data_IF_040950726713
#
_entry.id   IF_040950726713
#
_cell.length_a   1.000
_cell.length_b   1.000
_cell.length_c   1.000
_cell.angle_alpha   90.00
_cell.angle_beta   90.00
_cell.angle_gamma   90.00
#
_symmetry.space_group_name_H-M   'P 1'
#
loop_
_entity.id
_entity.type
_entity.pdbx_description
1 polymer ?
#
# COMPACT_ATOMS: atom_id res chain seq x y z
N UNK A 1 26.91 9.98 -8.77
CA UNK A 1 26.43 8.68 -8.63
C UNK A 1 25.46 8.76 -7.93
N UNK A 2 24.27 8.32 -8.48
CA UNK A 2 22.99 8.89 -8.44
C UNK A 2 22.38 7.61 -8.55
N UNK A 3 21.66 7.04 -7.55
CA UNK A 3 20.89 6.26 -7.76
C UNK A 3 19.38 7.49 -7.51
N UNK A 4 19.00 7.25 -8.64
CA UNK A 4 17.51 7.88 -8.87
C UNK A 4 16.40 7.35 -7.91
N UNK A 5 15.45 8.04 -6.81
CA UNK A 5 14.68 7.48 -6.12
C UNK A 5 13.35 8.21 -6.85
N UNK A 6 12.47 7.86 -6.61
CA UNK A 6 11.45 8.15 -7.67
C UNK A 6 9.90 7.71 -7.20
N UNK A 7 8.77 7.86 -7.51
CA UNK A 7 7.36 7.03 -7.01
C UNK A 7 6.88 7.07 -8.50
N UNK A 8 6.84 5.73 -9.23
CA UNK A 8 6.26 5.22 -10.61
C UNK A 8 4.68 5.66 -10.55
N UNK A 9 3.79 4.93 -9.58
CA UNK A 9 2.59 4.99 -9.33
C UNK A 9 2.18 6.14 -8.09
N UNK A 10 1.01 6.01 -8.17
CA UNK A 10 -0.05 6.64 -6.74
C UNK A 10 -1.57 6.27 -6.87
N UNK A 11 -1.63 5.62 -6.34
CA UNK A 11 -3.77 5.66 -5.96
C UNK A 11 -3.80 6.32 -5.01
N UNK A 12 -5.06 7.20 -4.80
CA UNK A 12 -5.60 8.14 -3.34
C UNK A 12 -7.03 7.81 -3.50
N UNK A 13 -7.89 7.63 -2.64
CA UNK A 13 -8.96 7.80 -1.63
C UNK A 13 -9.41 8.90 -0.94
N UNK A 14 -9.95 10.02 -1.56
CA UNK A 14 -11.06 10.22 -0.94
C UNK A 14 -12.12 10.05 -0.09
N UNK A 15 -12.48 10.29 1.56
CA UNK A 15 -13.19 9.50 2.28
C UNK A 15 -14.07 10.83 3.15
N UNK A 16 -15.24 10.56 3.38
CA UNK A 16 -16.10 11.58 4.16
C UNK A 16 -15.37 11.67 5.61
N UNK A 17 -15.42 12.52 6.03
CA UNK A 17 -15.28 12.83 7.67
C UNK A 17 -16.43 12.37 8.10
N UNK A 18 -17.69 12.86 7.77
CA UNK A 18 -19.30 12.83 8.58
C UNK A 18 -19.75 11.33 7.05
N UNK A 19 -20.55 10.44 7.94
CA UNK A 19 -21.18 9.20 7.39
C UNK A 19 -22.32 9.87 6.53
N UNK A 20 -22.59 9.23 5.33
CA UNK A 20 -23.52 10.05 4.19
C UNK A 20 -24.89 8.75 4.21
N UNK A 21 -25.47 8.92 3.97
CA UNK A 21 -27.05 8.23 2.77
C UNK A 21 -26.51 7.54 1.60
N UNK A 22 -27.07 6.46 1.44
CA UNK A 22 -26.51 5.68 -0.12
C UNK A 22 -27.22 6.80 -0.78
N UNK A 23 -28.42 7.15 -0.45
CA UNK A 23 -29.51 7.86 -0.82
C UNK A 23 -28.88 9.87 -1.83
N UNK A 24 -27.95 10.05 -0.80
CA UNK A 24 -27.69 11.35 -1.36
C UNK A 24 -26.10 10.88 -1.56
N UNK A 25 -25.59 10.06 -1.79
CA UNK A 25 -23.76 10.01 -2.28
C UNK A 25 -23.47 10.00 -3.65
N UNK A 26 -24.46 9.76 -4.44
CA UNK A 26 -24.03 9.81 -5.85
C UNK A 26 -23.80 11.56 -6.06
N UNK A 27 -24.36 12.23 -5.57
CA UNK A 27 -24.64 13.79 -5.94
C UNK A 27 -23.42 14.65 -5.32
N UNK A 28 -23.19 13.82 -3.99
CA UNK A 28 -22.36 14.42 -2.87
C UNK A 28 -20.58 13.34 -3.67
N UNK A 29 -21.13 12.47 -4.48
CA UNK A 29 -19.51 11.79 -4.85
C UNK A 29 -19.17 12.57 -6.07
N UNK A 30 -20.12 13.09 -6.79
CA UNK A 30 -19.98 13.85 -8.09
C UNK A 30 -19.51 15.54 -7.52
N UNK A 31 -19.95 16.26 -6.38
CA UNK A 31 -19.35 17.13 -5.66
C UNK A 31 -17.83 16.87 -5.46
N UNK A 32 -16.73 15.68 -4.85
CA UNK A 32 -15.89 15.27 -4.61
C UNK A 32 -15.06 14.56 -5.85
N UNK A 33 -15.52 14.27 -6.86
CA UNK A 33 -15.05 14.39 -7.80
C UNK A 33 -14.23 15.51 -8.56
N UNK A 34 -15.26 16.52 -8.89
CA UNK A 34 -15.19 18.13 -9.16
C UNK A 34 -14.05 18.59 -8.68
N UNK A 35 -14.07 18.78 -6.99
CA UNK A 35 -13.16 19.26 -6.35
C UNK A 35 -12.02 18.82 -6.37
N UNK A 36 -11.56 17.74 -6.74
CA UNK A 36 -10.51 17.01 -6.74
C UNK A 36 -9.89 17.02 -8.01
N UNK A 37 -10.76 16.84 -9.20
CA UNK A 37 -10.28 17.64 -10.42
C UNK A 37 -9.52 18.86 -10.70
N UNK A 38 -10.25 19.63 -10.31
CA UNK A 38 -9.75 21.18 -10.21
C UNK A 38 -8.56 21.40 -9.61
N UNK A 39 -8.52 20.83 -8.06
CA UNK A 39 -7.52 20.77 -7.05
C UNK A 39 -6.67 20.64 -7.64
N UNK A 40 -6.61 18.80 -8.52
CA UNK A 40 -5.00 18.32 -9.10
C UNK A 40 -5.26 19.25 -10.63
N UNK A 41 -5.66 20.30 -11.33
CA UNK A 41 -5.85 20.75 -12.23
C UNK A 41 -5.51 19.93 -13.23
N UNK A 42 -6.56 18.59 -13.39
CA UNK A 42 -6.98 17.64 -14.45
C UNK A 42 -6.98 17.84 -16.25
N UNK A 43 -8.48 18.49 -15.59
CA UNK A 43 -8.47 19.53 -17.07
C UNK A 43 -8.07 20.10 -17.64
N UNK A 44 -6.91 20.94 -17.03
CA UNK A 44 -5.93 21.91 -17.53
C UNK A 44 -4.64 20.94 -17.95
N UNK A 45 -4.22 19.65 -17.25
CA UNK A 45 -2.88 19.18 -17.87
C UNK A 45 -2.66 18.08 -18.78
N UNK A 46 -4.40 17.34 -18.63
CA UNK A 46 -4.29 16.02 -19.37
C UNK A 46 -4.85 16.53 -20.44
N UNK A 47 -6.32 16.47 -20.01
CA UNK A 47 -7.24 16.98 -21.22
C UNK A 47 -8.69 17.09 -20.36
N UNK A 48 -9.88 17.33 -20.90
CA UNK A 48 -11.16 17.13 -20.29
C UNK A 48 -11.94 15.93 -20.04
N UNK A 49 -12.12 15.49 -18.87
CA UNK A 49 -13.18 14.17 -18.70
C UNK A 49 -13.95 13.92 -19.97
N UNK A 50 -13.58 12.15 -19.96
CA UNK A 50 -14.85 11.26 -20.79
C UNK A 50 -15.21 10.57 -19.89
N UNK A 51 -16.10 9.60 -19.76
CA UNK A 51 -16.72 8.79 -19.35
C UNK A 51 -15.86 7.27 -19.52
N UNK A 52 -15.30 7.48 -18.15
CA UNK A 52 -14.15 5.88 -18.05
C UNK A 52 -14.90 4.68 -18.99
N UNK A 53 -14.50 4.04 -19.61
CA UNK A 53 -14.47 2.75 -20.51
C UNK A 53 -14.20 2.22 -19.24
N UNK A 54 -13.38 2.33 -18.56
CA UNK A 54 -13.40 0.92 -17.28
C UNK A 54 -12.79 1.37 -16.07
N UNK A 55 -14.00 1.77 -14.84
CA UNK A 55 -13.79 1.71 -13.23
C UNK A 55 -12.47 1.24 -12.83
N UNK A 56 -11.83 1.70 -11.76
CA UNK A 56 -10.80 0.93 -11.15
C UNK A 56 -11.48 -0.57 -10.26
N UNK A 57 -11.12 -1.42 -10.01
CA UNK A 57 -11.64 -2.54 -9.15
C UNK A 57 -12.78 -2.12 -8.11
N UNK A 58 -13.90 -2.75 -8.23
CA UNK A 58 -15.12 -2.06 -7.46
C UNK A 58 -15.07 -0.87 -6.92
N UNK A 59 -15.26 0.11 -8.32
CA UNK A 59 -16.19 1.05 -8.62
C UNK A 59 -16.86 1.37 -9.62
N UNK A 60 -17.91 1.65 -9.99
CA UNK A 60 -18.93 1.49 -11.00
C UNK A 60 -18.80 2.83 -12.00
N UNK A 61 -18.73 3.78 -11.37
CA UNK A 61 -18.78 5.21 -12.36
C UNK A 61 -17.80 5.93 -11.95
N UNK A 62 -17.26 6.45 -13.23
CA UNK A 62 -15.84 7.43 -13.62
C UNK A 62 -15.48 8.41 -14.27
N UNK A 63 -14.47 8.50 -14.38
CA UNK A 63 -14.42 9.84 -15.38
C UNK A 63 -12.50 9.79 -15.58
N UNK A 64 -12.24 9.47 -16.96
CA UNK A 64 -11.50 9.48 -17.44
C UNK A 64 -10.72 10.33 -17.76
N UNK A 65 -9.29 10.98 -17.66
CA UNK A 65 -8.68 12.45 -18.34
C UNK A 65 -7.27 11.74 -19.05
N UNK A 66 -7.43 12.16 -20.88
CA UNK A 66 -6.55 11.48 -21.29
C UNK A 66 -6.67 10.50 -22.15
N UNK A 67 -6.26 10.08 -22.91
CA UNK A 67 -6.65 9.30 -24.00
C UNK A 67 -5.33 7.82 -24.19
N UNK A 68 -4.29 8.44 -23.82
CA UNK A 68 -2.51 7.54 -23.82
C UNK A 68 -2.06 7.20 -22.84
N UNK A 69 -2.87 8.03 -21.68
CA UNK A 69 -2.78 7.78 -20.07
C UNK A 69 -3.65 7.42 -19.13
N UNK A 70 -3.67 6.11 -18.76
CA UNK A 70 -4.72 5.73 -17.95
C UNK A 70 -4.70 7.03 -16.25
N UNK A 71 -5.69 7.56 -16.25
CA UNK A 71 -5.77 8.44 -15.69
C UNK A 71 -7.84 8.59 -14.62
N UNK A 72 -7.65 8.00 -14.21
CA UNK A 72 -9.26 7.71 -13.25
C UNK A 72 -9.77 8.71 -12.03
N UNK A 73 -10.79 9.33 -12.23
CA UNK A 73 -11.25 9.27 -10.98
C UNK A 73 -13.01 8.29 -10.85
N UNK A 74 -12.68 8.00 -9.73
CA UNK A 74 -13.64 6.88 -9.77
C UNK A 74 -14.88 7.01 -8.38
N UNK A 75 -16.11 6.54 -8.38
CA UNK A 75 -16.56 6.66 -6.94
C UNK A 75 -17.50 4.85 -7.14
N UNK A 76 -18.07 4.13 -6.40
CA UNK A 76 -19.26 3.46 -6.69
C UNK A 76 -20.76 3.97 -6.03
N UNK A 77 -21.64 3.80 -6.48
CA UNK A 77 -22.55 4.45 -7.10
C UNK A 77 -23.68 3.65 -5.60
N UNK A 78 -23.57 2.79 -4.74
CA UNK A 78 -24.34 2.77 -4.01
C UNK A 78 -23.37 1.90 -2.77
N UNK A 79 -22.05 2.37 -2.69
CA UNK A 79 -20.78 2.09 -1.57
C UNK A 79 -20.64 3.52 -0.81
N UNK A 80 -20.84 4.23 0.13
CA UNK A 80 -20.00 5.45 0.16
C UNK A 80 -18.67 5.24 1.00
N UNK A 81 -18.71 3.73 1.51
CA UNK A 81 -17.59 3.78 2.63
C UNK A 81 -16.16 2.85 1.74
N UNK A 82 -16.65 3.25 0.70
CA UNK A 82 -15.31 2.82 -0.88
C UNK A 82 -14.75 4.51 -1.01
N UNK A 83 -15.39 5.42 -0.78
CA UNK A 83 -15.08 7.10 -0.86
C UNK A 83 -15.41 7.38 -2.73
N UNK A 84 -14.44 8.00 -2.76
CA UNK A 84 -13.94 8.49 -4.37
C UNK A 84 -12.39 8.30 -4.48
N UNK A 85 -11.84 7.12 -5.61
CA UNK A 85 -10.39 7.16 -6.04
C UNK A 85 -10.24 8.00 -7.25
N UNK A 86 -9.00 8.10 -6.80
CA UNK A 86 -8.07 9.01 -7.78
C UNK A 86 -6.73 8.28 -8.30
N UNK A 87 -7.27 7.21 -9.71
CA UNK A 87 -6.16 6.64 -10.17
C UNK A 87 -5.58 7.04 -11.17
N UNK A 88 -4.17 6.94 -10.81
CA UNK A 88 -3.15 7.03 -11.88
C UNK A 88 -2.32 5.80 -12.69
N UNK A 89 -2.29 5.70 -13.33
CA UNK A 89 -1.09 4.84 -13.84
C UNK A 89 0.31 5.57 -13.68
N UNK A 90 1.12 4.52 -14.24
CA UNK A 90 2.87 5.30 -14.13
C UNK A 90 2.91 6.33 -14.78
N UNK A 91 2.11 6.15 -16.20
CA UNK A 91 2.38 6.53 -17.56
C UNK A 91 1.75 8.54 -16.90
N UNK A 92 0.59 8.01 -15.92
CA UNK A 92 -0.73 9.14 -16.17
C UNK A 92 0.15 9.92 -15.64
N UNK A 93 0.71 9.52 -13.91
CA UNK A 93 1.46 9.90 -13.08
C UNK A 93 2.59 10.77 -13.77
N UNK A 94 3.03 10.29 -14.24
CA UNK A 94 4.75 10.93 -14.85
C UNK A 94 4.16 12.21 -15.79
N UNK A 95 3.16 12.08 -16.68
CA UNK A 95 2.91 13.21 -17.09
C UNK A 95 2.33 14.30 -16.56
N UNK A 96 1.49 13.78 -15.91
CA UNK A 96 0.98 14.99 -14.74
C UNK A 96 2.27 15.64 -14.00
N UNK A 97 3.14 15.23 -13.23
CA UNK A 97 4.28 15.50 -12.47
C UNK A 97 5.32 16.51 -12.98
N UNK A 98 5.35 15.91 -14.83
CA UNK A 98 5.78 16.78 -15.49
C UNK A 98 5.24 18.35 -15.52
N UNK A 99 3.97 18.09 -16.12
CA UNK A 99 2.97 19.52 -16.39
C UNK A 99 2.62 20.02 -15.17
N UNK A 100 2.58 19.86 -13.52
CA UNK A 100 2.36 20.34 -12.70
C UNK A 100 3.59 20.80 -12.12
N UNK A 101 4.87 20.68 -12.45
CA UNK A 101 6.41 20.49 -11.81
C UNK A 101 5.93 20.01 -10.37
N UNK A 102 5.47 18.78 -10.04
CA UNK A 102 5.06 18.31 -8.40
C UNK A 102 5.53 16.92 -8.38
N UNK A 103 6.04 16.82 -7.41
CA UNK A 103 6.47 15.49 -6.57
C UNK A 103 5.13 14.95 -6.20
N UNK A 104 5.19 13.66 -5.56
CA UNK A 104 4.17 12.92 -4.56
C UNK A 104 3.50 13.70 -3.51
N UNK A 105 4.43 14.81 -2.67
CA UNK A 105 3.97 15.83 -1.45
C UNK A 105 3.12 16.22 -2.45
N UNK A 106 3.17 17.04 -3.52
CA UNK A 106 2.34 17.88 -3.67
C UNK A 106 1.20 17.11 -4.26
N UNK A 107 1.27 16.48 -4.88
CA UNK A 107 0.10 15.36 -5.23
C UNK A 107 -0.66 15.30 -3.83
N UNK A 108 -0.22 14.88 -3.25
CA UNK A 108 -1.24 14.50 -1.59
C UNK A 108 -1.71 15.76 -1.31
N UNK A 109 -1.02 16.69 -1.06
CA UNK A 109 -1.61 18.17 -0.37
C UNK A 109 -2.28 18.66 -1.47
N UNK A 110 -2.10 18.79 -3.01
CA UNK A 110 -3.31 19.48 -3.80
C UNK A 110 -4.52 18.36 -2.97
N UNK A 111 -4.95 17.23 -3.69
CA UNK A 111 -5.73 16.21 -3.19
C UNK A 111 -5.83 16.83 -1.98
N UNK A 112 -5.45 16.69 -0.77
CA UNK A 112 -6.37 16.87 0.52
C UNK A 112 -6.91 18.23 0.98
N UNK A 113 -6.18 18.96 0.08
CA UNK A 113 -7.07 20.56 0.06
C UNK A 113 -8.35 20.47 -0.87
N UNK A 114 -8.00 20.11 -2.14
CA UNK A 114 -9.40 19.66 -2.88
C UNK A 114 -10.72 18.86 -2.24
N UNK A 115 -10.10 17.93 -1.32
CA UNK A 115 -11.01 17.19 -0.59
C UNK A 115 -11.77 17.44 0.75
N UNK A 116 -10.78 18.23 1.93
CA UNK A 116 -11.19 19.07 2.95
C UNK A 116 -12.14 20.12 2.74
N UNK A 117 -12.09 21.01 1.27
CA UNK A 117 -13.17 21.77 0.69
C UNK A 117 -14.59 21.65 0.94
N UNK A 118 -14.83 19.88 0.43
CA UNK A 118 -16.12 19.32 0.68
C UNK A 118 -16.25 18.05 1.99
N UNK A 119 -15.43 18.23 2.65
CA UNK A 119 -15.76 17.71 4.18
C UNK A 119 -15.14 16.45 4.09
N UNK A 120 -14.34 16.18 3.04
CA UNK A 120 -13.40 14.27 3.17
C UNK A 120 -12.06 14.70 3.42
N UNK A 121 -11.33 13.49 4.13
CA UNK A 121 -9.71 13.01 3.88
C UNK A 121 -9.52 12.56 3.19
N UNK A 122 -8.20 12.09 2.68
CA UNK A 122 -7.33 11.56 1.43
C UNK A 122 -6.52 10.90 2.04
N UNK A 123 -6.10 9.66 1.55
CA UNK A 123 -5.06 8.75 1.94
C UNK A 123 -4.70 8.29 0.50
N UNK A 124 -3.09 7.85 0.60
CA UNK A 124 -2.97 6.79 -0.50
C UNK A 124 -3.36 5.28 -0.02
N UNK A 125 -3.92 4.87 -1.12
CA UNK A 125 -4.58 3.30 -1.00
C UNK A 125 -3.56 2.22 -1.64
N UNK A 126 -2.61 2.75 -2.61
CA UNK A 126 -1.28 2.26 -3.50
C UNK A 126 -0.23 3.19 -3.47
N UNK A 127 0.86 3.21 -3.21
CA UNK A 127 2.30 3.62 -3.48
C UNK A 127 2.76 2.69 -4.18
N UNK A 128 3.86 3.50 -5.66
CA UNK A 128 5.01 2.60 -5.75
C UNK A 128 6.34 3.32 -5.77
N UNK A 129 7.09 2.89 -5.00
CA UNK A 129 8.35 3.82 -4.88
C UNK A 129 8.90 2.78 -5.59
N UNK A 130 10.22 4.03 -6.15
CA UNK A 130 11.46 3.16 -7.06
C UNK A 130 12.45 3.86 -6.67
N UNK A 131 13.46 2.75 -6.78
CA UNK A 131 14.81 3.12 -7.27
C UNK A 131 15.57 2.71 -8.25
N UNK A 132 16.33 3.79 -9.15
CA UNK A 132 17.10 3.41 -10.12
C UNK A 132 18.46 3.49 -10.07
N UNK A 133 18.90 2.44 -10.57
CA UNK A 133 20.33 2.18 -10.41
C UNK A 133 20.53 2.24 -11.88
N UNK A 134 21.45 3.37 -12.59
CA UNK A 134 21.57 3.43 -13.24
C UNK A 134 22.97 3.71 -13.86
N UNK A 135 23.92 2.87 -14.97
CA UNK A 135 25.08 2.61 -14.38
C UNK A 135 25.98 2.36 -13.61
N UNK A 136 24.75 1.80 -12.28
CA UNK A 136 25.91 1.61 -10.90
C UNK A 136 26.66 0.15 -10.75
N UNK A 137 26.89 -0.42 -11.61
CA UNK A 137 28.59 -1.61 -11.75
C UNK A 137 27.72 -2.65 -12.34
N UNK A 138 28.65 -3.69 -12.29
CA UNK A 138 29.25 -5.08 -12.42
C UNK A 138 27.90 -6.33 -12.16
N UNK A 139 26.63 -5.94 -11.61
CA UNK A 139 25.89 -6.45 -11.19
C UNK A 139 24.27 -6.98 -11.86
N UNK A 140 23.69 -7.78 -11.88
CA UNK A 140 22.66 -8.22 -12.36
C UNK A 140 21.87 -8.70 -11.50
N UNK A 141 20.45 -8.55 -11.91
CA UNK A 141 19.27 -9.29 -11.38
C UNK A 141 19.50 -10.70 -10.84
N UNK A 142 19.87 -11.42 -11.86
CA UNK A 142 20.45 -12.77 -11.74
C UNK A 142 21.28 -13.04 -10.46
N UNK A 143 22.21 -12.10 -10.98
CA UNK A 143 23.33 -11.95 -9.39
C UNK A 143 22.47 -12.32 -8.12
N UNK A 144 21.88 -11.47 -7.78
CA UNK A 144 21.09 -11.31 -6.72
C UNK A 144 20.48 -12.26 -6.75
N UNK A 145 19.41 -12.60 -7.54
CA UNK A 145 18.14 -14.04 -7.11
C UNK A 145 19.62 -15.24 -7.07
N UNK A 146 20.23 -15.65 -8.04
CA UNK A 146 20.96 -16.60 -7.16
C UNK A 146 21.58 -16.45 -5.78
N UNK A 147 22.34 -15.24 -5.56
CA UNK A 147 22.60 -15.23 -3.81
C UNK A 147 21.54 -15.55 -2.96
N UNK A 148 20.57 -15.10 -3.07
CA UNK A 148 19.03 -15.42 -2.38
C UNK A 148 18.59 -16.78 -2.51
N UNK A 149 19.08 -17.87 -3.86
CA UNK A 149 18.15 -19.13 -3.58
C UNK A 149 19.65 -19.82 -2.82
N UNK A 150 20.62 -19.29 -3.47
CA UNK A 150 21.63 -20.43 -2.78
C UNK A 150 21.77 -20.07 -1.33
N UNK A 151 21.42 -19.13 -0.64
CA UNK A 151 21.86 -18.63 0.56
C UNK A 151 22.63 -18.60 0.99
N UNK A 152 23.32 -17.47 0.04
CA UNK A 152 24.79 -16.74 -0.20
C UNK A 152 24.49 -15.12 0.79
N UNK A 153 23.32 -15.00 0.01
CA UNK A 153 22.51 -13.44 0.85
C UNK A 153 21.22 -13.98 1.39
N UNK A 154 20.98 -12.58 2.14
CA UNK A 154 19.28 -12.85 2.27
C UNK A 154 18.52 -11.88 2.38
N UNK A 155 17.39 -11.34 2.05
CA UNK A 155 16.49 -9.91 2.25
C UNK A 155 15.95 -9.99 3.67
N UNK A 156 16.06 -8.90 4.05
CA UNK A 156 15.84 -8.14 5.59
C UNK A 156 14.72 -7.08 5.22
N UNK A 157 13.94 -7.00 6.71
CA UNK A 157 13.55 -5.64 6.65
C UNK A 157 13.84 -5.14 8.01
N UNK A 158 13.66 -3.56 8.22
CA UNK A 158 14.24 -3.12 9.62
C UNK A 158 12.53 -2.82 10.11
N UNK A 159 13.68 -2.65 11.15
CA UNK A 159 12.47 -2.71 12.83
C UNK A 159 13.39 -1.67 13.82
N UNK A 160 12.21 -0.84 14.57
CA UNK A 160 12.81 -0.19 15.33
C UNK A 160 13.45 -1.21 16.53
N UNK A 161 14.15 -0.66 16.78
CA UNK A 161 15.32 -1.64 17.75
C UNK A 161 15.71 -0.79 18.92
N UNK A 162 15.41 0.03 19.57
CA UNK A 162 15.51 0.69 20.45
C UNK A 162 16.23 2.54 19.80
N UNK A 163 17.54 2.77 20.72
CA UNK A 163 18.16 2.91 19.64
C UNK A 163 18.56 3.09 18.44
N UNK A 164 18.72 1.58 17.74
CA UNK A 164 19.11 1.64 16.62
C UNK A 164 18.63 0.98 16.00
N UNK A 165 18.41 0.21 14.59
CA UNK A 165 18.10 -0.22 13.64
C UNK A 165 18.03 -1.99 13.97
N UNK A 166 17.02 -2.86 14.01
CA UNK A 166 17.23 -4.18 14.13
C UNK A 166 16.50 -4.85 12.78
N UNK A 167 17.48 -5.54 12.09
CA UNK A 167 17.46 -6.18 10.84
C UNK A 167 16.47 -7.26 11.30
N UNK A 168 15.63 -7.82 10.70
CA UNK A 168 14.55 -8.75 10.66
C UNK A 168 14.49 -9.83 9.17
N UNK A 169 15.24 -10.86 9.39
CA UNK A 169 15.16 -11.70 8.15
C UNK A 169 13.56 -12.07 7.27
N UNK A 170 13.77 -11.36 6.07
CA UNK A 170 12.45 -11.94 5.22
C UNK A 170 12.09 -13.59 5.14
N UNK A 171 11.29 -13.90 5.28
CA UNK A 171 10.55 -15.17 5.64
C UNK A 171 10.27 -15.69 3.79
N UNK A 172 9.75 -14.62 2.90
CA UNK A 172 9.31 -14.69 1.62
C UNK A 172 10.36 -15.44 0.54
N UNK A 173 10.67 -16.72 -0.41
CA UNK A 173 10.84 -16.35 -1.10
C UNK A 173 11.16 -15.93 -2.08
N UNK A 174 12.21 -15.53 -3.07
CA UNK A 174 12.20 -14.88 -4.27
C UNK A 174 11.42 -15.83 -5.22
N UNK A 175 10.65 -15.43 -6.61
CA UNK A 175 10.13 -15.74 -7.50
C UNK A 175 10.52 -15.13 -8.80
N UNK A 176 11.02 -15.96 -9.41
CA UNK A 176 11.19 -15.04 -11.02
C UNK A 176 10.59 -15.76 -12.43
N UNK A 177 10.82 -15.04 -13.14
CA UNK A 177 10.17 -16.16 -14.74
C UNK A 177 11.51 -15.91 -15.36
N UNK A 178 12.76 -17.73 -15.15
CA UNK A 178 13.78 -17.72 -16.07
C UNK A 178 13.64 -17.69 -17.83
N UNK A 179 14.11 -16.76 -18.00
CA UNK A 179 13.99 -17.45 -19.78
C UNK A 179 15.58 -17.38 -20.15
N UNK A 180 16.13 -18.69 -21.26
CA UNK A 180 17.17 -18.75 -21.18
C UNK A 180 18.28 -18.71 -20.27
N UNK A 181 17.99 -19.46 -18.98
CA UNK A 181 18.63 -19.40 -17.50
C UNK A 181 19.17 -18.09 -17.10
N UNK A 182 18.69 -17.07 -17.63
CA UNK A 182 18.57 -15.50 -16.73
C UNK A 182 17.42 -14.85 -16.67
N UNK A 183 17.49 -14.53 -15.25
CA UNK A 183 16.22 -14.48 -14.26
C UNK A 183 16.38 -12.27 -14.60
N UNK A 184 15.18 -12.00 -15.36
CA UNK A 184 15.48 -10.34 -15.90
C UNK A 184 14.30 -9.41 -14.89
N UNK A 185 13.66 -10.65 -14.02
CA UNK A 185 12.43 -9.97 -12.83
C UNK A 185 12.57 -11.00 -11.27
N UNK A 186 12.74 -10.34 -10.89
CA UNK A 186 12.58 -10.94 -9.36
C UNK A 186 11.46 -10.55 -8.76
N UNK A 187 10.83 -11.27 -7.97
CA UNK A 187 9.79 -10.86 -7.43
C UNK A 187 9.81 -11.49 -5.71
N UNK A 188 9.38 -10.68 -4.40
CA UNK A 188 9.90 -10.36 -2.70
C UNK A 188 8.42 -10.35 -2.53
N UNK A 189 7.97 -10.94 -1.62
CA UNK A 189 6.75 -10.57 -1.12
C UNK A 189 5.44 -11.31 -2.03
N UNK A 190 3.92 -10.52 -1.16
CA UNK A 190 2.86 -11.20 -2.23
C UNK A 190 2.65 -10.35 -2.52
N UNK A 191 1.48 -10.03 -3.95
CA UNK A 191 0.83 -9.24 -4.28
C UNK A 191 -0.67 -9.71 -4.41
N UNK A 192 -1.06 -10.19 -3.32
CA UNK A 192 -2.73 -10.15 -2.81
C UNK A 192 -3.29 -9.04 -1.90
N UNK A 193 -4.60 -9.93 -1.99
CA UNK A 193 -5.18 -8.90 -1.15
C UNK A 193 -5.13 -9.08 0.44
N UNK A 194 -4.65 -8.32 1.23
CA UNK A 194 -4.20 -7.82 2.75
C UNK A 194 -2.72 -7.91 2.71
N UNK A 195 -2.28 -8.19 1.61
CA UNK A 195 -0.59 -7.65 2.13
C UNK A 195 -0.08 -6.24 1.87
N UNK A 196 0.42 -5.34 2.55
CA UNK A 196 0.64 -4.43 3.04
C UNK A 196 1.98 -4.04 2.03
N UNK A 197 2.71 -4.71 1.11
CA UNK A 197 3.87 -4.33 0.61
C UNK A 197 4.53 -6.02 -0.47
N UNK A 198 4.40 -5.77 -1.35
CA UNK A 198 6.17 -6.42 -2.78
C UNK A 198 6.92 -5.98 -3.11
N UNK A 199 7.97 -6.37 -3.66
CA UNK A 199 8.63 -5.74 -4.66
C UNK A 199 8.93 -6.76 -5.83
N UNK A 200 9.61 -5.71 -6.44
CA UNK A 200 10.20 -6.01 -8.04
C UNK A 200 11.33 -5.40 -8.00
N UNK A 201 12.43 -6.30 -8.00
CA UNK A 201 13.62 -6.04 -8.55
C UNK A 201 14.02 -6.39 -10.15
N UNK A 202 14.31 -5.40 -11.39
CA UNK A 202 14.39 -5.83 -12.44
C UNK A 202 15.11 -5.28 -13.83
N UNK A 203 15.34 -5.86 -14.95
CA UNK A 203 16.43 -4.71 -15.88
C UNK A 203 15.47 -3.57 -16.39
N UNK A 204 15.32 -2.43 -15.81
CA UNK A 204 14.51 -1.62 -16.57
C UNK A 204 14.95 -1.31 -17.53
N UNK A 205 16.60 -1.72 -18.44
CA UNK A 205 16.64 -1.05 -19.73
C UNK A 205 15.78 -1.94 -20.72
N UNK A 206 16.34 -3.43 -20.18
CA UNK A 206 15.52 -4.15 -21.14
C UNK A 206 14.17 -4.38 -21.56
N UNK A 207 13.59 -4.08 -20.05
CA UNK A 207 12.17 -3.85 -20.17
C UNK A 207 11.82 -2.59 -21.19
N UNK A 208 12.55 -1.69 -21.29
CA UNK A 208 11.91 -0.67 -21.62
C UNK A 208 12.16 -0.89 -23.23
N UNK A 209 13.53 -1.40 -23.86
CA UNK A 209 13.74 -1.45 -25.04
C UNK A 209 12.98 -2.70 -25.83
N UNK A 210 12.53 -3.81 -24.89
CA UNK A 210 11.95 -5.25 -25.59
C UNK A 210 10.23 -4.62 -25.64
N UNK A 211 9.99 -3.51 -24.88
CA UNK A 211 8.19 -2.76 -25.40
C UNK A 211 8.05 -1.43 -25.80
N UNK A 212 9.50 -0.80 -26.18
CA UNK A 212 9.15 0.16 -27.12
C UNK A 212 8.82 1.42 -25.58
N UNK A 213 9.11 1.05 -24.32
CA UNK A 213 8.49 1.89 -23.25
C UNK A 213 8.47 3.22 -23.12
N UNK A 214 7.93 3.68 -22.34
CA UNK A 214 8.23 5.70 -22.62
C UNK A 214 9.60 5.96 -22.22
N UNK A 215 10.53 5.40 -22.08
CA UNK A 215 11.84 5.55 -21.89
C UNK A 215 12.59 5.05 -22.88
N UNK A 216 12.04 4.79 -23.66
CA UNK A 216 12.84 3.62 -24.89
C UNK A 216 14.30 4.90 -25.16
N UNK A 217 14.32 5.66 -25.31
CA UNK A 217 15.67 6.36 -26.15
C UNK A 217 16.64 6.80 -24.39
N UNK A 218 16.09 6.71 -23.42
CA UNK A 218 17.04 6.77 -22.13
C UNK A 218 17.46 5.70 -21.68
N UNK A 219 17.04 4.53 -21.93
CA UNK A 219 17.52 2.91 -22.06
C UNK A 219 18.36 3.01 -23.40
N UNK A 220 18.29 3.54 -24.45
CA UNK A 220 19.31 3.08 -25.48
C UNK A 220 21.02 4.02 -25.18
N UNK A 221 20.48 4.90 -24.57
CA UNK A 221 22.28 5.75 -24.08
C UNK A 221 22.58 5.65 -22.66
N UNK A 222 22.02 4.69 -21.83
CA UNK A 222 22.95 4.36 -20.79
C UNK A 222 22.88 3.05 -21.01
N UNK A 223 24.67 1.91 -20.17
CA UNK A 223 24.91 0.75 -20.35
C UNK A 223 23.63 -0.11 -19.32
N UNK A 224 23.78 0.44 -18.43
CA UNK A 224 22.75 -0.76 -17.32
C UNK A 224 21.87 0.31 -16.52
N UNK A 225 20.57 -0.77 -16.37
CA UNK A 225 19.65 0.06 -16.00
C UNK A 225 18.68 -0.56 -14.86
N UNK A 226 18.65 -1.13 -13.78
CA UNK A 226 18.54 -2.00 -12.79
C UNK A 226 17.46 -1.20 -12.12
N UNK A 227 15.93 -1.77 -12.44
CA UNK A 227 15.21 -0.94 -10.84
C UNK A 227 14.81 -1.56 -9.62
N UNK A 228 14.51 -1.21 -8.69
CA UNK A 228 13.92 -1.66 -7.23
C UNK A 228 12.68 -1.16 -7.37
N UNK A 229 11.83 -1.74 -6.65
CA UNK A 229 10.38 -0.65 -6.89
C UNK A 229 9.61 -1.55 -5.81
N UNK A 230 9.26 -0.99 -5.03
CA UNK A 230 8.20 -1.42 -3.85
C UNK A 230 7.27 -0.52 -3.37
N UNK A 231 5.99 -1.54 -3.79
CA UNK A 231 4.76 -1.16 -3.80
C UNK A 231 3.97 -1.37 -2.63
N UNK A 232 3.96 -0.16 -1.68
CA UNK A 232 3.13 -0.16 -0.20
C UNK A 232 1.39 -0.34 -0.90
N UNK A 233 1.06 -0.97 -0.45
CA UNK A 233 -0.50 -0.77 -0.18
C UNK A 233 -1.31 -1.18 1.21
N UNK A 234 -2.36 -0.52 1.17
CA UNK A 234 -3.28 -0.66 2.58
C UNK A 234 -2.53 0.07 3.98
N UNK A 235 -2.27 -0.50 4.62
CA UNK A 235 -2.11 0.26 6.11
C UNK A 235 -0.33 0.64 5.77
N UNK A 236 0.32 0.27 5.08
CA UNK A 236 1.46 1.36 4.46
C UNK A 236 1.85 2.44 3.31
N UNK A 237 0.54 2.32 2.95
CA UNK A 237 -0.17 3.20 1.73
C UNK A 237 -0.36 4.79 2.98
N UNK A 238 -1.32 4.08 3.38
CA UNK A 238 -2.05 4.91 4.79
C UNK A 238 -0.46 5.94 5.36
N UNK A 239 0.05 5.25 6.09
CA UNK A 239 0.82 5.58 6.97
C UNK A 239 1.80 6.62 5.86
N UNK A 240 2.40 6.04 4.38
CA UNK A 240 3.01 6.77 3.86
C UNK A 240 1.97 8.34 3.04
N UNK A 241 0.89 8.48 3.54
CA UNK A 241 -0.15 9.40 2.94
C UNK A 241 0.86 10.64 4.66
N UNK A 242 0.62 10.55 5.75
CA UNK A 242 1.03 11.08 6.60
C UNK A 242 2.50 11.21 6.36
N UNK A 243 3.32 10.52 6.05
CA UNK A 243 4.71 11.22 6.51
C UNK A 243 5.03 11.74 5.12
N UNK A 244 4.55 11.68 4.31
CA UNK A 244 4.90 12.84 2.53
C UNK A 244 4.00 13.80 2.76
N UNK A 245 3.01 14.32 2.99
CA UNK A 245 2.20 15.30 3.74
C UNK A 245 3.19 16.32 4.26
N UNK A 246 3.91 15.76 5.35
CA UNK A 246 4.73 16.27 5.43
C UNK A 246 5.68 16.77 5.70
N UNK A 247 6.74 16.36 4.27
CA UNK A 247 7.86 16.66 3.46
C UNK A 247 8.06 18.06 2.73
N UNK A 248 8.99 18.86 3.80
CA UNK A 248 9.42 19.75 3.07
C UNK A 248 9.93 20.35 2.41
N UNK A 249 10.66 19.45 1.82
CA UNK A 249 11.88 19.96 0.53
C UNK A 249 12.32 18.36 -0.32
N UNK A 250 12.47 18.34 -1.37
CA UNK A 250 12.76 17.76 -2.71
C UNK A 250 14.00 16.55 -2.08
N UNK A 251 14.93 16.31 -0.82
CA UNK A 251 16.00 16.52 -0.42
C UNK A 251 15.69 15.29 0.69
N UNK A 252 14.93 15.95 1.50
CA UNK A 252 13.71 15.03 2.44
C UNK A 252 13.22 14.19 1.90
N UNK A 253 12.38 14.21 0.70
CA UNK A 253 11.64 13.27 -0.17
C UNK A 253 12.40 11.88 -0.75
N UNK A 254 13.47 12.53 -1.07
CA UNK A 254 14.30 11.45 -1.35
C UNK A 254 14.78 10.53 -0.16
N UNK A 255 15.01 10.88 0.58
CA UNK A 255 15.63 10.23 1.65
C UNK A 255 14.25 9.64 2.26
N UNK A 256 13.33 10.10 2.51
CA UNK A 256 12.10 9.73 3.12
C UNK A 256 11.48 8.17 2.41
N UNK A 257 11.71 8.48 0.91
CA UNK A 257 11.09 7.56 -0.44
C UNK A 257 12.53 6.28 -0.04
N UNK A 258 14.00 6.67 0.19
CA UNK A 258 14.45 5.76 0.63
C UNK A 258 14.30 4.95 1.38
N UNK A 259 14.29 5.67 2.47
CA UNK A 259 13.84 4.81 3.65
C UNK A 259 12.79 4.05 4.29
N UNK A 260 11.65 4.36 3.15
CA UNK A 260 10.53 3.17 2.54
C UNK A 260 10.98 1.80 1.83
N UNK A 261 12.20 1.86 0.91
CA UNK A 261 11.91 0.74 0.25
C UNK A 261 13.50 0.17 1.08
N UNK A 262 14.32 0.96 1.91
CA UNK A 262 15.04 -0.14 2.57
C UNK A 262 14.28 -0.59 3.89
N UNK A 263 13.33 -0.65 4.84
CA UNK A 263 12.49 -0.06 5.71
C UNK A 263 12.03 -1.98 5.78
N UNK A 264 11.61 -2.12 4.17
CA UNK A 264 10.87 -3.21 3.69
C UNK A 264 11.56 -3.97 2.82
N UNK A 265 12.84 -4.17 2.10
CA UNK A 265 13.15 -4.78 1.62
C UNK A 265 14.71 -4.31 1.05
N UNK A 266 16.10 -4.58 2.34
CA UNK A 266 17.11 -5.00 2.06
C UNK A 266 18.14 -6.17 1.69
N UNK A 267 19.02 -5.88 1.19
CA UNK A 267 19.48 -7.42 1.02
C UNK A 267 21.43 -7.72 1.44
N UNK A 268 21.59 -8.46 2.01
CA UNK A 268 22.78 -8.73 2.67
C UNK A 268 23.30 -10.26 2.41
N UNK A 269 24.57 -9.88 2.44
CA UNK A 269 25.72 -11.40 2.17
C UNK A 269 25.53 -12.22 3.42
N UNK A 270 25.27 -13.08 3.37
CA UNK A 270 25.53 -14.07 4.67
C UNK A 270 27.40 -14.45 4.93
N UNK A 271 27.81 -14.59 6.36
CA UNK A 271 28.72 -15.21 6.52
C UNK A 271 28.68 -16.02 7.42
N UNK A 272 28.87 -17.35 7.52
CA UNK A 272 28.78 -18.32 8.67
C UNK A 272 27.24 -18.42 8.84
N UNK A 273 26.15 -17.96 7.84
CA UNK A 273 25.10 -17.92 8.30
C UNK A 273 24.27 -16.71 8.70
N UNK A 274 25.16 -15.61 9.38
CA UNK A 274 24.79 -14.45 9.79
C UNK A 274 24.89 -13.34 8.65
N UNK A 275 24.54 -12.14 8.72
CA UNK A 275 23.91 -11.35 8.54
C UNK A 275 25.86 -9.83 8.26
N UNK A 276 26.12 -10.25 6.95
CA UNK A 276 27.14 -9.67 6.79
C UNK A 276 27.18 -8.51 5.79
N UNK A 277 27.87 -8.46 4.63
CA UNK A 277 28.21 -6.66 3.88
C UNK A 277 26.34 -6.48 3.31
N UNK A 278 25.67 -5.82 3.12
CA UNK A 278 24.95 -5.16 1.82
C UNK A 278 25.50 -5.59 0.85
N UNK A 279 24.13 -5.72 0.03
CA UNK A 279 24.45 -6.21 -1.77
C UNK A 279 24.22 -4.78 -2.20
N UNK A 280 24.56 -4.49 -3.35
CA UNK A 280 24.29 -3.39 -4.26
C UNK A 280 22.93 -2.44 -4.45
N UNK A 281 21.67 -3.22 -4.26
CA UNK A 281 20.12 -2.48 -4.48
C UNK A 281 20.45 -1.95 -2.20
N UNK A 282 21.27 -2.21 -1.83
CA UNK A 282 20.52 -1.97 -0.34
C UNK A 282 22.19 -1.06 0.04
N UNK A 283 23.30 -1.71 -0.42
CA UNK A 283 24.77 -0.55 -0.01
C UNK A 283 24.92 0.88 -0.72
N UNK A 284 24.21 1.05 -2.13
CA UNK A 284 23.78 2.16 -2.76
C UNK A 284 22.53 3.12 -2.22
N UNK A 285 21.52 2.36 -1.35
CA UNK A 285 20.94 3.50 -0.51
C UNK A 285 20.95 3.81 0.86
N UNK A 286 21.85 2.62 1.34
CA UNK A 286 21.55 2.91 3.01
C UNK A 286 22.62 3.93 3.36
N UNK A 287 22.39 5.02 4.17
CA UNK A 287 23.13 5.66 5.21
C UNK A 287 22.64 5.62 6.45
N UNK A 288 23.61 4.82 7.23
CA UNK A 288 23.27 4.53 8.19
C UNK A 288 22.92 5.32 9.54
N UNK A 289 23.40 6.78 9.27
CA UNK A 289 23.51 8.40 10.12
C UNK A 289 21.95 8.80 10.03
N UNK A 290 21.53 8.09 8.55
CA UNK A 290 20.19 9.30 8.23
C UNK A 290 18.76 8.39 8.16
N UNK A 291 19.23 6.89 8.65
CA UNK A 291 18.32 6.00 8.34
C UNK A 291 16.70 6.19 9.35
N UNK A 292 16.09 6.70 8.85
CA UNK A 292 14.52 6.12 9.65
C UNK A 292 13.40 5.44 9.21
N UNK A 293 12.33 4.89 10.14
CA UNK A 293 11.86 3.98 9.55
C UNK A 293 10.28 4.68 10.04
N UNK A 294 10.19 5.31 8.69
CA UNK A 294 8.61 6.11 8.73
C UNK A 294 7.53 5.00 8.73
N UNK A 295 7.70 3.61 8.30
CA UNK A 295 6.67 2.83 8.20
C UNK A 295 6.11 2.27 9.36
N UNK A 296 5.08 2.61 10.59
CA UNK A 296 5.05 1.60 11.91
C UNK A 296 4.67 0.32 11.15
N UNK A 297 5.73 -1.03 11.87
CA UNK A 297 5.21 -2.24 12.08
C UNK A 297 3.64 -2.60 12.17
N UNK A 298 3.22 -2.97 10.97
CA UNK A 298 2.07 -3.15 11.11
C UNK A 298 1.86 -4.81 11.67
N UNK A 299 1.37 -4.33 13.29
CA UNK A 299 0.73 -5.94 13.94
C UNK A 299 -0.37 -6.47 13.21
N UNK A 300 -0.19 -7.77 13.15
CA UNK A 300 -1.05 -8.55 12.35
C UNK A 300 -2.44 -8.18 12.95
N UNK A 301 -2.54 -7.87 13.93
CA UNK A 301 -3.68 -7.81 15.07
C UNK A 301 -4.28 -6.45 14.76
N UNK A 302 -6.25 -6.34 14.62
CA UNK A 302 -6.48 -5.08 15.27
C UNK A 302 -6.58 -5.34 16.90
N UNK A 303 -6.09 -4.74 17.80
CA UNK A 303 -6.53 -4.86 19.11
C UNK A 303 -7.72 -4.80 19.32
N UNK A 304 -7.94 -6.08 20.46
CA UNK A 304 -9.63 -6.65 20.75
C UNK A 304 -10.51 -5.72 20.33
N UNK A 305 -10.61 -4.22 20.66
CA UNK A 305 -11.93 -2.92 20.58
C UNK A 305 -12.02 -3.11 19.01
N UNK A 306 -10.44 -3.02 18.51
CA UNK A 306 -10.32 -3.04 16.94
C UNK A 306 -11.35 -4.07 15.88
N UNK A 307 -10.97 -4.87 16.55
CA UNK A 307 -11.47 -6.62 15.88
C UNK A 307 -13.16 -6.28 16.50
N UNK A 308 -13.82 -6.25 17.44
CA UNK A 308 -14.91 -5.99 18.06
C UNK A 308 -15.80 -5.10 17.03
N UNK A 309 -15.22 -3.65 16.52
CA UNK A 309 -15.82 -2.98 15.82
C UNK A 309 -16.12 -3.31 14.64
N UNK A 310 -15.15 -3.79 14.35
CA UNK A 310 -14.68 -4.43 13.07
C UNK A 310 -16.02 -5.62 12.66
N UNK A 311 -16.33 -6.19 13.32
CA UNK A 311 -16.99 -7.85 13.51
C UNK A 311 -18.38 -7.19 13.29
N UNK A 312 -18.52 -5.82 14.22
CA UNK A 312 -20.11 -4.79 13.84
C UNK A 312 -20.24 -4.45 12.98
N UNK A 313 -19.32 -3.12 12.45
CA UNK A 313 -19.61 -2.25 11.69
C UNK A 313 -18.68 -3.04 10.21
N UNK A 314 -17.84 -3.55 9.73
CA UNK A 314 -17.36 -3.93 8.59
C UNK A 314 -16.96 -4.97 8.30
N UNK A 315 -17.69 -6.20 8.56
CA UNK A 315 -17.54 -7.54 8.28
C UNK A 315 -18.53 -7.82 7.71
N UNK A 316 -19.50 -7.10 7.61
CA UNK A 316 -21.02 -7.81 6.68
C UNK A 316 -21.62 -8.67 7.82
N UNK A 317 -21.30 -9.29 8.83
CA UNK A 317 -21.89 -9.91 9.95
C UNK A 317 -23.14 -9.52 10.37
N UNK A 318 -23.55 -7.94 10.28
CA UNK A 318 -24.80 -7.54 11.23
C UNK A 318 -25.70 -7.68 9.91
N UNK A 319 -25.24 -7.22 9.16
CA UNK A 319 -25.75 -7.01 7.71
C UNK A 319 -26.53 -8.29 6.85
N UNK A 320 -25.75 -9.66 7.56
CA UNK A 320 -26.01 -11.23 7.14
C UNK A 320 -27.35 -11.06 7.85
N UNK A 321 -27.24 -11.07 8.88
CA UNK A 321 -28.53 -11.27 10.50
C UNK A 321 -29.25 -10.52 9.92
N UNK A 322 -29.28 -9.35 9.54
CA UNK A 322 -30.73 -8.55 9.43
C UNK A 322 -31.10 -8.98 8.11
N UNK A 323 -30.37 -9.03 6.99
CA UNK A 323 -30.88 -9.98 5.86
C UNK A 323 -31.95 -11.09 6.15
N UNK A 324 -30.98 -11.71 6.54
CA UNK A 324 -31.69 -13.43 7.62
C UNK A 324 -32.94 -13.03 8.16
N UNK A 325 -32.61 -12.02 8.93
CA UNK A 325 -34.44 -11.91 9.82
C UNK A 325 -35.43 -11.10 8.73
N UNK A 326 -34.93 -10.08 7.96
CA UNK A 326 -35.99 -9.85 6.95
C UNK A 326 -36.53 -10.58 6.05
N UNK A 327 -35.87 -11.04 5.48
CA UNK A 327 -36.57 -13.12 4.79
C UNK A 327 -37.31 -13.35 5.02
N UNK A 328 -36.89 -14.02 6.42
CA UNK A 328 -37.46 -15.38 6.75
C UNK A 328 -37.71 -15.02 8.56
N UNK A 329 -37.54 -14.15 9.04
CA UNK A 329 -38.38 -13.34 10.10
C UNK A 329 -37.69 -13.90 11.54
N UNK A 330 -37.53 -13.40 12.85
CA UNK A 330 -36.83 -13.64 13.84
C UNK A 330 -36.61 -15.45 14.32
N UNK A 331 -36.93 -16.20 14.04
CA UNK A 331 -37.31 -17.72 14.16
C UNK A 331 -35.71 -18.27 13.22
N UNK A 332 -35.49 -17.29 12.09
CA UNK A 332 -34.70 -17.63 11.13
C UNK A 332 -33.07 -16.73 11.91
N UNK A 333 -33.66 -15.71 12.27
CA UNK A 333 -32.12 -15.31 12.94
C UNK A 333 -31.79 -15.82 14.31
N UNK A 334 -31.91 -16.29 15.02
CA UNK A 334 -31.93 -17.19 16.28
C UNK A 334 -31.56 -18.58 15.58
N UNK A 335 -31.76 -19.29 14.67
CA UNK A 335 -31.62 -20.48 14.29
C UNK A 335 -29.75 -20.09 13.39
N UNK A 336 -29.66 -19.21 12.26
CA UNK A 336 -28.59 -18.46 12.27
C UNK A 336 -27.63 -17.92 13.18
N UNK A 337 -27.92 -17.47 13.75
CA UNK A 337 -26.78 -16.43 15.62
C UNK A 337 -26.16 -18.21 15.98
N UNK A 338 -27.82 -19.27 16.29
CA UNK A 338 -26.85 -20.20 16.73
C UNK A 338 -26.03 -21.38 16.34
N UNK A 339 -26.34 -21.22 14.89
CA UNK A 339 -25.28 -22.07 14.10
C UNK A 339 -24.11 -21.71 14.02
N UNK A 340 -23.98 -20.41 13.76
CA UNK A 340 -22.40 -19.44 14.05
C UNK A 340 -22.14 -20.17 15.47
N UNK A 341 -22.69 -20.05 16.68
CA UNK A 341 -22.36 -20.00 18.38
C UNK A 341 -21.79 -21.70 17.60
N UNK A 342 -22.47 -22.21 17.09
CA UNK A 342 -22.58 -23.73 17.66
C UNK A 342 -20.97 -23.98 16.78
N UNK A 343 -20.66 -23.87 15.28
CA UNK A 343 -19.07 -23.60 14.29
C UNK A 343 -18.15 -23.17 15.62
N UNK A 344 -18.43 -22.43 16.11
CA UNK A 344 -17.11 -21.55 16.97
C UNK A 344 -16.77 -22.60 17.79
N UNK A 345 -17.75 -23.64 18.30
CA UNK A 345 -17.62 -24.49 19.63
C UNK A 345 -16.51 -25.73 18.96
N UNK A 346 -16.45 -25.47 17.65
CA UNK A 346 -15.30 -26.38 16.76
C UNK A 346 -14.45 -25.84 16.51
N UNK A 347 -14.13 -24.68 16.30
CA UNK A 347 -12.99 -23.73 15.46
C UNK A 347 -11.93 -24.39 16.42
N UNK A 348 -10.99 -24.94 16.04
CA UNK A 348 -9.82 -25.01 16.02
C UNK A 348 -8.57 -24.18 15.72
N UNK A 349 -8.06 -23.38 16.32
CA UNK A 349 -7.21 -22.23 16.30
C UNK A 349 -5.80 -22.56 15.67
N UNK A 350 -5.60 -22.20 14.72
CA UNK A 350 -4.28 -22.53 13.90
C UNK A 350 -3.08 -22.15 14.87
N UNK A 351 -1.84 -22.78 15.09
CA UNK A 351 -0.63 -22.33 15.39
C UNK A 351 -0.08 -20.83 15.53
N UNK A 352 -0.59 -19.93 14.72
CA UNK A 352 -0.50 -18.68 14.82
C UNK A 352 -1.08 -18.33 15.68
N UNK A 353 -2.44 -18.29 15.57
CA UNK A 353 -3.51 -17.81 16.61
C UNK A 353 -3.39 -17.68 17.47
N UNK A 354 -2.90 -18.97 18.35
CA UNK A 354 -2.57 -19.82 19.55
C UNK A 354 -1.46 -18.69 20.35
N UNK A 355 -0.19 -19.18 19.42
CA UNK A 355 0.99 -18.38 19.87
C UNK A 355 0.72 -16.53 20.05
N UNK A 356 -0.15 -15.82 19.32
CA UNK A 356 -0.50 -14.61 19.32
C UNK A 356 -1.31 -14.31 20.58
N UNK A 357 -2.23 -14.81 21.19
CA UNK A 357 -2.86 -14.81 22.35
C UNK A 357 -2.35 -14.71 23.04
N UNK A 358 -1.68 -15.99 23.56
CA UNK A 358 -0.37 -16.59 24.51
C UNK A 358 0.29 -15.40 24.95
N UNK A 359 0.42 -14.74 23.86
CA UNK A 359 1.53 -13.05 24.04
C UNK A 359 0.53 -11.99 24.54
N UNK A 360 -0.65 -11.76 23.72
CA UNK A 360 -1.25 -10.49 24.49
C UNK A 360 -2.19 -10.68 25.63
N UNK A 361 -2.31 -12.20 25.87
CA UNK A 361 -3.23 -12.64 27.27
C UNK A 361 -3.03 -11.57 28.50
N UNK A 362 -2.33 -11.61 28.65
CA UNK A 362 -1.47 -10.76 30.12
C UNK A 362 -1.54 -9.17 30.00
N UNK A 363 -1.34 -8.79 28.21
CA UNK A 363 -1.57 -7.45 28.27
C UNK A 363 -3.00 -7.06 28.13
N UNK A 364 -4.49 -7.89 27.75
CA UNK A 364 -5.75 -7.57 27.50
C UNK A 364 -6.34 -8.13 28.96
N UNK A 365 -6.06 -8.88 29.89
CA UNK A 365 -6.27 -8.80 31.11
C UNK A 365 -5.94 -7.60 32.37
N UNK A 366 -5.00 -7.08 31.79
CA UNK A 366 -4.41 -5.78 32.77
C UNK A 366 -4.91 -4.61 31.73
N UNK A 367 -5.52 -4.88 30.80
CA UNK A 367 -6.35 -3.45 29.99
C UNK A 367 -7.92 -3.59 30.01
N UNK A 368 -8.07 -4.84 30.53
CA UNK A 368 -9.40 -5.34 30.24
C UNK A 368 -9.72 -6.36 31.62
N UNK A 369 -9.36 -6.04 33.08
CA UNK A 369 -10.12 -7.22 34.08
C UNK A 369 -11.22 -7.86 34.03
N UNK A 370 -12.03 -6.95 33.88
CA UNK A 370 -13.22 -7.99 33.44
C UNK A 370 -14.61 -8.13 31.62
N UNK A 371 -14.50 -8.93 31.67
CA UNK A 371 -15.19 -8.72 30.36
C UNK A 371 -16.04 -7.69 30.13
N UNK A 372 -17.10 -7.02 31.53
CA UNK A 372 -17.57 -6.10 31.16
C UNK A 372 -16.96 -4.82 30.69
N UNK A 373 -15.50 -4.38 31.46
CA UNK A 373 -14.78 -3.44 31.15
C UNK A 373 -14.71 -3.32 29.70
N UNK A 374 -14.29 -4.44 29.34
CA UNK A 374 -14.13 -4.80 27.63
C UNK A 374 -15.76 -4.20 26.52
N UNK A 375 -16.81 -4.53 27.23
CA UNK A 375 -17.75 -4.10 26.81
C UNK A 375 -18.12 -2.98 26.85
N UNK A 376 -17.94 -1.99 27.98
CA UNK A 376 -18.18 -0.62 28.13
C UNK A 376 -17.27 0.09 27.20
N UNK A 377 -15.86 -0.11 27.35
CA UNK A 377 -15.06 0.55 26.30
C UNK A 377 -15.34 0.30 24.75
N UNK A 378 -15.69 -0.62 24.50
CA UNK A 378 -16.39 -0.68 23.07
C UNK A 378 -17.30 -0.47 22.74
N UNK A 379 -18.34 0.22 23.98
CA UNK A 379 -19.75 0.84 23.59
C UNK A 379 -19.80 2.05 23.60
N UNK A 380 -18.78 3.20 24.67
CA UNK A 380 -18.17 4.36 24.74
C UNK A 380 -17.69 5.09 23.23
N UNK A 381 -16.90 3.91 22.29
CA UNK A 381 -16.10 4.48 21.40
C UNK A 381 -17.18 4.73 20.14
N UNK A 382 -18.91 4.98 20.51
CA UNK A 382 -19.66 4.92 19.61
C UNK A 382 -20.84 6.07 20.22
N UNK A 383 -20.51 6.99 21.05
CA UNK A 383 -20.63 8.13 21.38
C UNK A 383 -19.98 9.79 21.24
#
# INVERSE_FOLDING_TARGET
>A
MTVEISVDEATLVARRMQPCSVSRWPEIAEKIVGSLADALRLPELLEPPVDARSCPAGYTHGYQYGDDAYMCIAYHYAEPEMGVIVKMSATAFALWRQCSAKHIDGFIRMAAEGAEAVGCNVRLSRLDVTADYIDEGDWTVTDIYSALVNKSAAAYYAKPGGASVTWVRHRSRPRSFERDGKTGTMYLGVASKGSNAHMRLYDKKREQLERHGRYYGRAEAVNSWIRLEVVLTNKYAHQATDVLQDVEDADELKHCLADMILQRYSFFRLRAGKRSTPLPPTALLLDPERLRLPLSSVEPMRELEDAYLYLRDGSGLYSLLLRVQMVWGTEAFEAVWGQLRAEYTFYKPSRSVRAMNDKKTAEYRKKYPTVSDFIERVRWRNE
#
